data_IF_438278397331
#
_entry.id   IF_438278397331
#
_cell.length_a   1.000
_cell.length_b   1.000
_cell.length_c   1.000
_cell.angle_alpha   90.00
_cell.angle_beta   90.00
_cell.angle_gamma   90.00
#
_symmetry.space_group_name_H-M   'P 1'
#
loop_
_entity.id
_entity.type
_entity.pdbx_description
1 polymer ?
#
# COMPACT_ATOMS: atom_id res chain seq x y z
N UNK A 1 -8.26 -19.40 11.75
CA UNK A 1 -8.62 -18.08 12.53
C UNK A 1 -9.33 -17.06 13.33
N UNK A 2 -10.04 -18.14 13.81
CA UNK A 2 -11.07 -17.48 14.92
C UNK A 2 -10.49 -16.96 15.73
N UNK A 3 -8.75 -17.81 16.44
CA UNK A 3 -8.74 -17.05 17.54
C UNK A 3 -7.70 -15.75 17.50
N UNK A 4 -7.87 -15.31 15.84
CA UNK A 4 -6.50 -14.19 15.31
C UNK A 4 -7.91 -13.20 14.91
N UNK A 5 -9.18 -13.52 15.00
CA UNK A 5 -10.25 -12.30 15.15
C UNK A 5 -10.75 -11.95 16.41
N UNK A 6 -10.24 -12.60 17.55
CA UNK A 6 -10.06 -12.30 18.54
C UNK A 6 -8.95 -11.26 19.33
N UNK A 7 -7.56 -12.04 18.98
CA UNK A 7 -6.15 -10.96 19.11
C UNK A 7 -6.22 -9.58 18.54
N UNK A 8 -7.07 -9.50 17.67
CA UNK A 8 -7.36 -8.38 16.46
C UNK A 8 -8.30 -7.82 16.91
N UNK A 9 -9.37 -7.91 17.15
CA UNK A 9 -11.13 -7.03 17.14
C UNK A 9 -10.65 -5.27 18.44
N UNK A 10 -9.84 -5.73 19.23
CA UNK A 10 -8.85 -4.12 20.16
C UNK A 10 -8.62 -3.79 18.79
N UNK A 11 -7.85 -3.61 18.16
CA UNK A 11 -7.10 -2.78 16.99
C UNK A 11 -8.03 -2.73 15.94
N UNK A 12 -9.73 -2.46 15.89
CA UNK A 12 -10.10 -2.64 14.68
C UNK A 12 -11.91 -1.39 15.26
N UNK A 13 -11.89 -0.53 14.79
CA UNK A 13 -13.32 -0.12 15.42
C UNK A 13 -14.23 -1.06 14.27
N UNK A 14 -13.98 -0.99 13.03
CA UNK A 14 -15.40 -1.53 12.79
C UNK A 14 -15.23 -3.20 12.57
N UNK A 15 -16.53 -3.82 13.19
CA UNK A 15 -16.56 -5.60 13.00
C UNK A 15 -16.12 -6.13 11.52
N UNK A 16 -16.42 -5.34 10.53
CA UNK A 16 -16.27 -6.22 8.85
C UNK A 16 -14.76 -5.72 8.62
N UNK A 17 -14.21 -5.09 8.81
CA UNK A 17 -12.42 -5.03 8.81
C UNK A 17 -11.69 -5.84 9.83
N UNK A 18 -12.39 -6.36 10.58
CA UNK A 18 -11.67 -7.73 11.63
C UNK A 18 -10.52 -8.91 10.61
N UNK A 19 -11.31 -9.20 10.05
CA UNK A 19 -11.23 -10.32 8.93
C UNK A 19 -9.67 -9.82 8.42
N UNK A 20 -9.31 -8.74 7.91
CA UNK A 20 -8.17 -7.92 7.70
C UNK A 20 -7.08 -7.93 7.98
N UNK A 21 -7.44 -7.88 8.99
CA UNK A 21 -6.44 -7.64 11.13
C UNK A 21 -6.08 -9.08 11.07
N UNK A 22 -6.66 -9.70 11.34
CA UNK A 22 -7.15 -11.24 11.48
C UNK A 22 -6.35 -12.08 10.38
N UNK A 23 -6.08 -11.94 9.11
CA UNK A 23 -5.38 -12.30 8.07
C UNK A 23 -4.05 -12.73 8.40
N UNK A 24 -3.45 -10.64 8.64
CA UNK A 24 -2.20 -9.97 8.91
C UNK A 24 -2.03 -10.97 9.77
N UNK A 25 -2.60 -10.74 10.98
CA UNK A 25 -1.74 -11.23 12.64
C UNK A 25 -1.90 -13.25 12.33
N UNK A 26 -2.56 -13.72 11.67
CA UNK A 26 -2.17 -14.99 11.19
C UNK A 26 -0.85 -15.00 10.59
N UNK A 27 -0.97 -14.49 9.37
CA UNK A 27 0.82 -14.55 8.46
C UNK A 27 2.10 -14.25 9.60
N UNK A 28 1.58 -13.60 10.56
CA UNK A 28 2.90 -13.40 11.66
C UNK A 28 3.10 -14.75 12.28
N UNK A 29 1.90 -14.90 12.79
CA UNK A 29 1.70 -15.92 14.11
C UNK A 29 2.36 -17.36 13.52
N UNK A 30 1.83 -17.80 11.91
CA UNK A 30 2.02 -18.91 11.48
C UNK A 30 3.85 -18.78 10.97
N UNK A 31 4.14 -17.76 11.00
CA UNK A 31 4.96 -17.71 10.12
C UNK A 31 5.93 -18.06 8.55
N UNK A 32 4.77 -17.83 8.53
CA UNK A 32 4.50 -17.50 6.94
C UNK A 32 5.18 -16.85 5.92
N UNK A 33 5.67 -15.97 6.00
CA UNK A 33 7.02 -15.36 5.36
C UNK A 33 7.94 -15.21 6.74
N UNK A 34 9.07 -15.74 7.03
CA UNK A 34 9.70 -15.26 7.70
C UNK A 34 10.94 -14.87 7.06
N UNK A 35 11.23 -13.62 8.17
CA UNK A 35 12.08 -12.63 7.58
C UNK A 35 11.72 -11.69 7.15
N UNK A 36 9.81 -11.14 7.36
CA UNK A 36 9.01 -10.46 6.59
C UNK A 36 8.67 -9.73 8.02
N UNK A 37 8.81 -9.65 9.01
CA UNK A 37 8.43 -8.71 10.26
C UNK A 37 8.61 -7.60 10.70
N UNK A 38 8.26 -6.60 10.66
CA UNK A 38 6.58 -6.58 10.67
C UNK A 38 6.19 -6.91 9.34
N UNK A 39 4.53 -7.59 9.02
CA UNK A 39 3.64 -7.36 8.27
C UNK A 39 3.23 -5.65 8.12
N UNK A 40 3.38 -5.35 7.13
CA UNK A 40 2.48 -3.80 6.35
C UNK A 40 0.97 -4.21 5.79
N UNK A 41 0.46 -3.57 6.71
CA UNK A 41 -1.12 -3.51 6.00
C UNK A 41 -1.25 -1.92 5.49
N UNK A 42 -1.76 -2.21 4.20
CA UNK A 42 -2.02 -0.72 3.05
C UNK A 42 -3.07 -0.50 2.59
N UNK A 43 -3.85 0.18 3.40
CA UNK A 43 -5.54 0.55 3.39
C UNK A 43 -5.74 2.34 3.40
N UNK A 44 -6.44 2.66 2.40
CA UNK A 44 -6.89 4.34 2.74
C UNK A 44 -7.75 4.38 4.14
N UNK A 45 -8.31 3.16 4.40
CA UNK A 45 -9.65 3.04 5.80
C UNK A 45 -8.93 3.06 7.24
N UNK A 46 -8.39 3.95 7.16
CA UNK A 46 -7.31 4.19 8.41
C UNK A 46 -8.08 4.19 9.50
N UNK A 47 -9.21 5.01 9.37
CA UNK A 47 -9.85 5.32 10.64
C UNK A 47 -10.51 4.23 10.77
N UNK A 48 -10.62 2.91 10.75
CA UNK A 48 -11.11 1.54 11.67
C UNK A 48 -10.53 0.97 11.87
N UNK A 49 -8.76 1.48 11.76
CA UNK A 49 -7.87 0.75 12.28
C UNK A 49 -7.05 1.09 13.44
N UNK A 50 -6.88 0.66 14.46
CA UNK A 50 -6.03 1.39 15.83
C UNK A 50 -4.54 0.93 15.49
N UNK A 51 -4.11 2.15 14.65
CA UNK A 51 -2.33 1.90 14.57
C UNK A 51 -1.43 1.34 15.54
N UNK A 52 -1.58 1.80 16.96
CA UNK A 52 -0.76 1.63 18.01
C UNK A 52 -1.08 0.18 18.10
N UNK A 53 -2.69 -0.38 18.76
CA UNK A 53 -2.85 -1.55 18.52
C UNK A 53 -2.49 -2.61 17.65
N UNK A 54 -2.01 -2.31 16.41
CA UNK A 54 -1.65 -2.83 15.45
C UNK A 54 -0.13 -3.10 15.64
N UNK A 55 0.40 -2.45 15.74
CA UNK A 55 2.20 -2.34 16.03
C UNK A 55 2.83 -3.66 17.01
N UNK A 56 1.48 -3.57 18.53
CA UNK A 56 1.52 -4.25 19.41
C UNK A 56 1.71 -6.07 18.90
N UNK A 57 0.82 -6.10 17.67
CA UNK A 57 0.75 -7.36 16.91
C UNK A 57 1.69 -7.38 15.77
N UNK A 58 3.04 -6.25 15.90
CA UNK A 58 3.58 -6.30 14.87
C UNK A 58 3.08 -6.17 13.41
N UNK A 59 1.80 -5.42 13.42
CA UNK A 59 1.28 -4.98 11.90
C UNK A 59 1.44 -3.65 11.92
N UNK A 60 2.57 -2.90 10.82
CA UNK A 60 2.55 -1.82 10.69
C UNK A 60 1.26 -1.36 9.75
N UNK A 61 0.93 -0.14 9.85
CA UNK A 61 -0.62 0.34 9.62
C UNK A 61 -0.09 1.47 7.98
N UNK A 62 -0.06 1.40 6.92
CA UNK A 62 0.16 2.87 6.02
C UNK A 62 -0.57 2.91 5.41
N UNK A 63 -1.42 4.56 5.04
CA UNK A 63 -2.13 4.51 3.45
C UNK A 63 -1.49 4.19 2.34
N UNK A 64 -2.50 3.77 1.33
CA UNK A 64 -1.27 3.17 -0.10
C UNK A 64 -0.76 4.81 -0.77
N UNK A 65 -0.65 5.53 -0.85
CA UNK A 65 0.14 6.52 -1.40
C UNK A 65 1.81 6.74 0.00
N UNK A 66 1.34 6.67 0.93
CA UNK A 66 2.77 6.78 2.05
C UNK A 66 3.48 5.33 1.16
N UNK A 67 2.70 4.35 1.04
CA UNK A 67 3.22 2.87 0.74
C UNK A 67 4.33 2.68 -0.66
N UNK A 68 3.53 3.39 -1.77
CA UNK A 68 4.00 3.78 -2.64
C UNK A 68 5.00 4.46 -3.22
N UNK A 69 4.40 5.79 -2.51
CA UNK A 69 5.65 6.78 -2.76
C UNK A 69 7.00 6.27 -2.24
N UNK A 70 6.95 5.54 -1.10
CA UNK A 70 8.52 4.30 -0.33
C UNK A 70 8.78 3.48 -1.59
N UNK A 71 8.11 3.00 -2.17
CA UNK A 71 8.06 1.59 -3.06
C UNK A 71 9.53 1.92 -4.25
N UNK A 72 8.43 3.46 -4.89
CA UNK A 72 9.00 4.26 -6.04
C UNK A 72 10.82 4.75 -5.57
N UNK A 73 10.44 5.08 -3.91
CA UNK A 73 11.99 5.49 -4.18
C UNK A 73 12.69 4.69 -4.03
N UNK A 74 12.57 3.12 -3.41
CA UNK A 74 13.20 2.62 -2.95
C UNK A 74 13.35 1.89 -4.29
N UNK A 75 12.83 1.20 -5.42
CA UNK A 75 12.50 0.84 -6.37
C UNK A 75 11.71 1.14 -7.54
N UNK A 76 12.42 2.31 -8.05
CA UNK A 76 11.90 3.75 -8.81
C UNK A 76 11.79 2.76 -10.77
N UNK A 77 13.05 1.89 -10.78
CA UNK A 77 12.82 1.58 -12.20
C UNK A 77 11.45 0.17 -12.03
N UNK A 78 11.51 -0.44 -11.30
CA UNK A 78 10.14 -1.30 -11.22
C UNK A 78 9.31 -1.01 -10.92
N UNK A 79 8.78 -0.07 -10.45
CA UNK A 79 7.37 1.10 -9.75
C UNK A 79 7.37 1.38 -11.29
N UNK A 80 8.38 2.29 -11.90
CA UNK A 80 7.68 2.57 -13.41
C UNK A 80 7.57 1.74 -14.60
N UNK A 81 8.03 1.00 -14.12
CA UNK A 81 7.63 -0.68 -15.27
C UNK A 81 6.31 -1.35 -14.70
N UNK A 82 5.99 -1.28 -13.68
CA UNK A 82 4.62 -1.27 -13.17
C UNK A 82 3.32 -0.38 -13.70
N UNK A 83 3.99 0.58 -13.25
CA UNK A 83 2.94 2.30 -13.99
C UNK A 83 2.77 2.12 -15.48
N UNK A 84 3.84 1.77 -16.21
CA UNK A 84 3.98 1.41 -17.85
C UNK A 84 3.19 0.76 -17.96
N UNK A 85 3.09 -0.71 -17.44
CA UNK A 85 2.40 -1.61 -17.47
C UNK A 85 0.67 -1.61 -17.27
N UNK A 86 0.40 -1.12 -16.51
CA UNK A 86 -0.94 -0.94 -16.43
C UNK A 86 -1.18 0.48 -16.76
N UNK A 87 -1.10 1.53 -17.67
CA UNK A 87 -0.84 2.57 -18.50
C UNK A 87 -1.57 1.56 -19.76
N UNK A 88 -0.44 1.06 -20.01
CA UNK A 88 -0.87 0.51 -21.99
C UNK A 88 -1.92 -0.43 -21.87
N UNK A 89 -1.87 -1.43 -20.93
CA UNK A 89 -3.37 -1.72 -20.41
C UNK A 89 -4.53 -1.57 -20.76
N UNK A 90 -4.90 -0.37 -20.15
CA UNK A 90 -5.87 0.82 -20.00
C UNK A 90 -6.23 0.58 -21.83
N UNK A 91 -7.79 1.18 -21.77
CA UNK A 91 -8.67 0.91 -23.13
C UNK A 91 -7.82 1.79 -23.59
N UNK A 92 -7.92 3.49 -23.36
CA UNK A 92 -7.17 4.66 -23.65
C UNK A 92 -6.17 5.09 -23.68
N UNK A 93 -5.33 3.93 -23.23
CA UNK A 93 -3.75 4.19 -22.89
C UNK A 93 -3.59 5.96 -23.08
N UNK A 94 -3.82 6.29 -21.61
CA UNK A 94 -3.72 7.71 -21.46
C UNK A 94 -2.14 8.07 -21.46
N UNK A 95 -1.77 9.07 -21.85
CA UNK A 95 -0.32 9.29 -21.69
C UNK A 95 -0.18 9.71 -19.89
N UNK A 96 1.29 9.55 -20.05
CA UNK A 96 1.91 9.04 -18.70
C UNK A 96 1.18 10.71 -17.65
N UNK A 97 1.61 11.38 -18.35
CA UNK A 97 1.25 12.43 -17.29
C UNK A 97 -0.45 12.91 -17.28
N UNK A 98 -0.93 12.21 -17.98
CA UNK A 98 -3.26 12.63 -17.59
C UNK A 98 -2.88 11.22 -16.32
N UNK A 99 -2.11 10.04 -16.61
CA UNK A 99 -2.61 9.65 -15.67
C UNK A 99 -2.16 9.63 -14.74
N UNK A 100 -1.32 10.15 -13.99
CA UNK A 100 -0.39 10.77 -12.95
C UNK A 100 -1.24 11.56 -12.49
N UNK A 101 -1.76 12.53 -13.25
CA UNK A 101 -3.20 13.69 -12.29
C UNK A 101 -4.11 13.09 -12.10
N UNK A 102 -4.26 12.36 -12.75
CA UNK A 102 -5.74 10.98 -12.06
C UNK A 102 -5.24 10.21 -10.70
N UNK A 103 -3.90 9.81 -10.69
CA UNK A 103 -3.47 9.06 -9.36
C UNK A 103 -3.71 10.48 -8.24
N UNK A 104 -3.18 12.16 -8.40
CA UNK A 104 -3.24 12.98 -7.44
C UNK A 104 -4.62 12.92 -7.30
N UNK A 105 -5.68 12.87 -8.22
CA UNK A 105 -6.97 13.25 -7.59
C UNK A 105 -7.43 12.54 -6.68
N UNK A 106 -6.95 11.06 -7.32
CA UNK A 106 -7.33 9.98 -6.28
C UNK A 106 -6.90 9.60 -4.72
N UNK A 107 -5.91 10.72 -4.58
CA UNK A 107 -5.04 11.18 -3.39
C UNK A 107 -3.80 10.39 -3.21
N UNK A 108 -3.13 9.74 -4.01
CA UNK A 108 -1.86 8.99 -4.53
C UNK A 108 -0.76 10.56 -5.14
N UNK A 109 -0.84 11.29 -4.01
CA UNK A 109 -0.51 12.68 -4.53
C UNK A 109 1.46 12.77 -4.38
N UNK A 110 1.66 12.23 -3.40
CA UNK A 110 3.40 11.82 -3.11
C UNK A 110 3.72 10.73 -4.11
N UNK A 111 2.94 9.97 -4.71
CA UNK A 111 3.55 8.96 -5.22
C UNK A 111 3.31 9.43 -7.04
N UNK A 112 2.37 10.04 -7.31
CA UNK A 112 2.72 10.75 -8.40
C UNK A 112 3.54 12.29 -8.59
N UNK A 113 3.77 12.66 -7.83
CA UNK A 113 4.30 13.77 -7.75
C UNK A 113 5.90 13.31 -8.18
N UNK A 114 6.10 12.07 -7.01
CA UNK A 114 7.65 11.46 -7.22
C UNK A 114 8.09 10.76 -8.85
N UNK A 115 7.10 10.05 -9.61
CA UNK A 115 7.35 9.42 -10.51
C UNK A 115 6.79 10.37 -11.72
N UNK A 116 6.56 11.70 -11.77
CA UNK A 116 6.69 12.95 -12.37
C UNK A 116 7.87 13.14 -12.18
N UNK A 117 8.21 13.97 -11.10
CA UNK A 117 9.57 13.89 -10.89
C UNK A 117 10.76 13.14 -12.30
N UNK A 118 10.99 11.68 -11.37
CA UNK A 118 11.67 11.00 -12.21
C UNK A 118 11.72 10.50 -13.43
N UNK A 119 10.38 10.94 -13.53
CA UNK A 119 9.87 10.91 -15.21
C UNK A 119 10.65 12.16 -16.18
N UNK A 120 10.39 13.19 -15.79
CA UNK A 120 11.08 14.82 -16.52
C UNK A 120 12.84 14.53 -15.83
N UNK A 121 13.10 14.05 -15.59
CA UNK A 121 14.25 13.92 -14.97
C UNK A 121 15.32 13.12 -15.77
N UNK A 122 14.09 12.19 -16.86
CA UNK A 122 15.12 11.01 -17.51
C UNK A 122 15.48 9.67 -16.69
N UNK A 123 15.23 9.71 -15.35
CA UNK A 123 15.45 8.34 -14.82
C UNK A 123 14.67 7.48 -15.13
N UNK A 124 13.56 7.63 -15.29
CA UNK A 124 12.59 6.45 -15.32
C UNK A 124 11.59 6.25 -16.58
N UNK A 125 10.76 5.77 -17.04
CA UNK A 125 10.01 5.69 -18.50
C UNK A 125 8.71 5.15 -17.93
N UNK A 126 7.94 6.11 -18.25
CA UNK A 126 6.57 6.13 -17.46
C UNK A 126 5.50 5.61 -18.86
#
# INVERSE_FOLDING_TARGET
MQAQFQAVAPAVRSAKDTHVAACAHYLIAGKAYPGTSPITLVTGNTRDFKKAVLANLGIAMLKPDVFLDGLAEAKPQEVAAAFRRFRLDLVSQPEPEALLERLEQDGQVKTAQRLLALHQAGTVRL
#
